data_IF_354477612504
#
_entry.id   IF_354477612504
#
_cell.length_a   1.000
_cell.length_b   1.000
_cell.length_c   1.000
_cell.angle_alpha   90.00
_cell.angle_beta   90.00
_cell.angle_gamma   90.00
#
_symmetry.space_group_name_H-M   'P 1'
#
loop_
_entity.id
_entity.type
_entity.pdbx_description
1 polymer ?
#
# COMPACT_ATOMS: atom_id res chain seq x y z
N UNK A 1 -13.51 -16.91 -7.50
CA UNK A 1 -13.94 -18.38 -8.41
C UNK A 1 -15.12 -16.93 -9.00
N UNK A 2 -16.12 -16.59 -8.66
CA UNK A 2 -16.94 -16.04 -9.73
C UNK A 2 -16.27 -14.73 -10.36
N UNK A 3 -15.20 -13.92 -10.09
CA UNK A 3 -14.63 -12.73 -10.76
C UNK A 3 -14.21 -13.74 -12.29
N UNK A 4 -13.65 -15.29 -11.83
CA UNK A 4 -12.74 -15.62 -13.12
C UNK A 4 -13.83 -16.15 -14.35
N UNK A 5 -15.18 -16.85 -13.61
CA UNK A 5 -16.30 -17.30 -14.37
C UNK A 5 -16.66 -15.82 -14.86
N UNK A 6 -17.12 -14.53 -14.54
CA UNK A 6 -17.61 -13.66 -15.17
C UNK A 6 -16.84 -13.13 -15.75
N UNK A 7 -14.91 -12.98 -16.21
CA UNK A 7 -13.99 -12.70 -17.37
C UNK A 7 -14.40 -13.84 -18.34
N UNK A 8 -14.59 -14.93 -17.95
CA UNK A 8 -14.56 -16.15 -19.18
C UNK A 8 -15.62 -15.93 -20.05
N UNK A 9 -16.76 -15.94 -19.27
CA UNK A 9 -18.55 -15.34 -19.82
C UNK A 9 -18.48 -14.60 -20.85
N UNK A 10 -17.55 -13.25 -20.11
CA UNK A 10 -17.62 -12.06 -21.14
C UNK A 10 -16.40 -12.21 -22.63
N UNK A 11 -15.74 -13.17 -22.00
CA UNK A 11 -14.76 -13.41 -23.06
C UNK A 11 -15.62 -14.36 -24.28
N UNK A 12 -16.34 -14.82 -23.82
CA UNK A 12 -16.84 -15.92 -24.79
C UNK A 12 -17.84 -15.46 -25.46
N UNK A 13 -18.93 -14.56 -24.60
CA UNK A 13 -19.72 -13.72 -25.31
C UNK A 13 -18.84 -13.11 -26.87
N UNK A 14 -18.11 -12.71 -26.54
CA UNK A 14 -17.34 -11.72 -27.86
C UNK A 14 -16.80 -12.28 -28.78
N UNK A 15 -16.21 -13.80 -28.33
CA UNK A 15 -15.20 -14.92 -29.56
C UNK A 15 -13.71 -14.82 -28.77
N UNK A 16 -13.65 -14.45 -28.15
CA UNK A 16 -12.05 -13.76 -27.64
C UNK A 16 -11.83 -14.43 -26.42
N UNK A 17 -10.47 -14.56 -26.44
CA UNK A 17 -9.36 -14.98 -25.08
C UNK A 17 -9.03 -14.40 -24.14
N UNK A 18 -9.36 -13.82 -22.89
CA UNK A 18 -9.28 -13.14 -21.97
C UNK A 18 -7.86 -13.62 -21.31
N UNK A 19 -6.67 -12.42 -21.33
CA UNK A 19 -5.60 -13.02 -20.41
C UNK A 19 -5.70 -12.52 -19.31
N UNK A 20 -4.98 -13.28 -18.19
CA UNK A 20 -5.32 -13.26 -16.91
C UNK A 20 -4.17 -13.78 -16.28
N UNK A 21 -4.13 -12.75 -14.84
CA UNK A 21 -3.01 -13.24 -14.00
C UNK A 21 -3.96 -13.42 -13.09
N UNK A 22 -3.56 -14.58 -12.66
CA UNK A 22 -3.56 -15.61 -11.15
C UNK A 22 -2.89 -14.88 -9.27
N UNK A 23 -4.63 -14.20 -8.70
CA UNK A 23 -3.90 -14.03 -7.82
C UNK A 23 -3.59 -15.02 -6.28
N UNK A 24 -2.83 -15.61 -5.76
CA UNK A 24 -2.47 -16.34 -4.45
C UNK A 24 -2.53 -15.38 -3.48
N UNK A 25 -3.81 -15.40 -2.65
CA UNK A 25 -3.44 -14.65 -1.16
C UNK A 25 -2.19 -15.48 -0.45
N UNK A 26 -1.15 -15.53 0.04
CA UNK A 26 -0.18 -15.54 1.15
C UNK A 26 -0.61 -15.28 2.27
N UNK A 27 -1.06 -14.06 2.62
CA UNK A 27 -2.02 -14.04 4.07
C UNK A 27 -1.92 -12.16 3.77
N UNK A 28 -2.15 -11.69 2.45
CA UNK A 28 -2.71 -10.33 2.62
C UNK A 28 -3.74 -10.08 2.84
N UNK A 29 -4.81 -11.34 2.87
CA UNK A 29 -6.15 -11.02 3.24
C UNK A 29 -7.14 -9.88 2.38
N UNK A 30 -7.13 -9.88 1.28
CA UNK A 30 -7.53 -9.03 0.18
C UNK A 30 -8.12 -9.96 -0.71
N UNK A 31 -7.76 -10.35 -1.58
CA UNK A 31 -8.27 -10.76 -2.96
C UNK A 31 -7.52 -11.83 -2.93
N UNK A 32 -7.62 -13.00 -3.84
CA UNK A 32 -7.22 -14.09 -4.03
C UNK A 32 -7.14 -15.49 -3.81
N UNK A 33 -6.68 -16.28 -4.15
CA UNK A 33 -7.04 -18.20 -4.00
C UNK A 33 -6.46 -18.26 -2.63
N UNK A 34 -6.78 -18.77 -1.72
CA UNK A 34 -5.96 -18.79 -0.25
C UNK A 34 -4.98 -20.49 -0.57
N UNK A 35 -4.36 -20.80 0.10
CA UNK A 35 -3.25 -21.84 -0.34
C UNK A 35 -4.42 -23.09 -0.31
N UNK A 36 -5.08 -23.66 0.34
CA UNK A 36 -5.98 -25.02 0.41
C UNK A 36 -7.20 -24.63 -0.72
N UNK A 37 -7.35 -23.55 -1.64
CA UNK A 37 -8.05 -23.44 -2.64
C UNK A 37 -7.18 -23.37 -3.67
N UNK A 38 -5.85 -23.71 -4.00
CA UNK A 38 -5.35 -23.62 -5.24
C UNK A 38 -5.43 -24.80 -5.93
N UNK A 39 -5.79 -25.92 -5.84
CA UNK A 39 -6.35 -27.22 -6.39
C UNK A 39 -7.07 -27.16 -6.99
N UNK A 40 -8.36 -26.61 -6.15
CA UNK A 40 -9.75 -26.00 -6.59
C UNK A 40 -9.83 -24.54 -8.06
N UNK A 41 -9.08 -24.15 -7.63
CA UNK A 41 -8.82 -23.16 -8.75
C UNK A 41 -8.19 -23.18 -10.24
N UNK A 42 -7.13 -24.17 -9.79
CA UNK A 42 -6.55 -25.35 -11.04
C UNK A 42 -7.84 -25.86 -12.06
N UNK A 43 -8.49 -26.63 -10.88
CA UNK A 43 -9.54 -27.31 -12.00
C UNK A 43 -10.89 -26.49 -11.97
N UNK A 44 -10.80 -25.19 -12.04
CA UNK A 44 -11.45 -24.36 -11.86
C UNK A 44 -11.46 -23.61 -13.67
N UNK A 45 -9.72 -23.33 -13.64
CA UNK A 45 -9.50 -22.37 -14.51
C UNK A 45 -9.30 -23.17 -15.97
N UNK A 46 -9.17 -24.96 -15.39
CA UNK A 46 -9.29 -25.92 -16.57
C UNK A 46 -10.80 -25.81 -17.12
N UNK A 47 -11.65 -25.42 -16.50
CA UNK A 47 -12.91 -25.26 -16.99
C UNK A 47 -13.63 -24.23 -17.34
N UNK A 48 -12.57 -23.13 -17.91
CA UNK A 48 -12.90 -21.94 -18.18
C UNK A 48 -12.20 -21.66 -19.60
N UNK A 49 -12.59 -22.17 -20.53
CA UNK A 49 -11.81 -21.96 -21.87
C UNK A 49 -11.10 -21.03 -22.65
N UNK A 50 -11.95 -19.77 -22.09
CA UNK A 50 -12.22 -18.76 -22.54
C UNK A 50 -11.06 -17.33 -21.30
N UNK A 51 -10.52 -18.60 -21.11
CA UNK A 51 -9.24 -17.61 -20.09
C UNK A 51 -7.70 -18.11 -20.63
N UNK A 52 -6.92 -17.29 -21.03
CA UNK A 52 -5.73 -17.59 -20.87
C UNK A 52 -4.66 -17.23 -19.48
N UNK A 53 -4.50 -18.14 -18.64
CA UNK A 53 -3.39 -17.52 -17.50
C UNK A 53 -2.20 -17.31 -18.14
N UNK A 54 -1.88 -15.89 -18.09
CA UNK A 54 -0.09 -15.42 -18.19
C UNK A 54 0.88 -15.11 -17.28
N UNK A 55 -0.02 -15.44 -16.17
CA UNK A 55 1.11 -14.87 -14.91
C UNK A 55 0.22 -15.57 -13.52
N UNK A 56 1.03 -15.63 -12.62
CA UNK A 56 0.78 -16.03 -10.87
C UNK A 56 1.52 -15.24 -10.33
N UNK A 57 0.66 -14.40 -9.13
CA UNK A 57 1.17 -13.66 -8.46
C UNK A 57 0.50 -13.62 -7.10
N UNK A 58 1.35 -12.81 -6.07
CA UNK A 58 0.93 -12.46 -4.74
C UNK A 58 1.22 -10.90 -4.16
N UNK A 59 0.68 -10.65 -3.06
CA UNK A 59 1.24 -9.30 -2.40
C UNK A 59 1.84 -9.90 -1.25
N UNK A 60 2.43 -9.49 -0.98
CA UNK A 60 3.29 -9.48 0.52
C UNK A 60 2.91 -8.42 1.47
N UNK A 61 2.07 -8.89 2.54
CA UNK A 61 1.36 -7.65 3.71
C UNK A 61 2.60 -7.17 4.59
N UNK A 62 3.53 -7.27 4.63
CA UNK A 62 4.75 -6.50 4.81
C UNK A 62 6.33 -7.35 4.89
N UNK A 63 6.42 -6.56 3.93
CA UNK A 63 7.98 -6.95 3.44
C UNK A 63 8.92 -6.15 4.17
N UNK A 64 8.77 -5.53 5.62
CA UNK A 64 9.48 -5.37 6.33
C UNK A 64 10.02 -6.41 7.46
N UNK A 65 9.01 -7.69 7.78
CA UNK A 65 9.42 -9.06 8.60
C UNK A 65 9.02 -9.61 7.92
N UNK A 66 10.98 -9.87 8.26
CA UNK A 66 11.22 -11.23 7.40
C UNK A 66 10.37 -12.36 6.99
N UNK A 67 10.19 -13.10 8.23
CA UNK A 67 9.29 -14.53 9.00
C UNK A 67 8.15 -14.05 8.02
N UNK A 68 7.70 -12.99 8.06
CA UNK A 68 6.34 -12.71 7.41
C UNK A 68 6.31 -13.13 5.62
N UNK A 69 7.52 -12.79 5.09
CA UNK A 69 7.68 -12.52 4.13
C UNK A 69 8.11 -13.62 3.45
N UNK A 70 8.94 -14.64 4.34
CA UNK A 70 9.21 -16.19 3.55
C UNK A 70 8.15 -17.22 3.84
N UNK A 71 7.86 -16.51 5.14
CA UNK A 71 6.52 -17.61 5.26
C UNK A 71 5.25 -17.60 3.48
N UNK A 72 4.91 -15.89 3.17
CA UNK A 72 4.04 -15.91 2.15
C UNK A 72 4.85 -16.53 0.96
N UNK A 73 6.18 -16.08 0.58
CA UNK A 73 6.52 -16.60 -0.44
C UNK A 73 6.90 -18.21 -0.81
N UNK A 74 7.17 -18.80 0.07
CA UNK A 74 6.67 -20.76 0.75
C UNK A 74 5.43 -20.29 0.17
N UNK A 75 4.44 -20.34 0.65
CA UNK A 75 3.17 -20.22 0.07
C UNK A 75 2.76 -20.12 -1.13
N UNK A 76 3.14 -18.82 -1.76
CA UNK A 76 3.49 -18.76 -3.10
C UNK A 76 3.84 -19.52 -3.83
N UNK A 77 5.02 -20.13 -3.91
CA UNK A 77 6.14 -20.89 -4.51
C UNK A 77 5.34 -22.55 -4.49
N UNK A 78 4.82 -23.00 -2.84
CA UNK A 78 4.11 -23.78 -3.07
C UNK A 78 2.38 -23.91 -4.03
N UNK A 79 2.01 -22.85 -4.16
CA UNK A 79 0.86 -22.79 -4.94
C UNK A 79 1.13 -22.95 -6.44
N UNK A 80 2.58 -21.67 -6.95
CA UNK A 80 3.08 -22.07 -8.35
C UNK A 80 2.73 -23.68 -8.74
N UNK A 81 3.60 -24.20 -7.73
CA UNK A 81 3.67 -26.08 -7.77
C UNK A 81 2.48 -26.40 -8.27
N UNK A 82 1.42 -26.42 -7.09
CA UNK A 82 -0.19 -27.32 -7.31
C UNK A 82 -0.49 -26.30 -8.94
N UNK A 83 -0.64 -25.37 -9.12
CA UNK A 83 -0.76 -24.78 -10.63
C UNK A 83 -0.13 -25.45 -11.53
N UNK A 84 1.08 -25.80 -11.70
CA UNK A 84 2.05 -26.66 -12.59
C UNK A 84 1.82 -27.98 -12.71
N UNK A 85 1.57 -28.91 -11.47
CA UNK A 85 1.04 -30.28 -11.52
C UNK A 85 -0.07 -30.19 -12.20
N UNK A 86 -1.01 -29.67 -12.11
CA UNK A 86 -2.42 -29.76 -12.46
C UNK A 86 -2.32 -29.13 -14.08
N UNK A 87 -1.01 -28.95 -14.93
CA UNK A 87 -1.27 -28.70 -16.08
C UNK A 87 -1.63 -27.41 -16.60
N UNK A 88 -1.34 -26.25 -15.60
CA UNK A 88 -1.75 -24.95 -15.64
C UNK A 88 -0.38 -24.43 -15.92
N UNK A 89 -0.33 -23.50 -17.38
CA UNK A 89 0.96 -22.42 -17.51
C UNK A 89 0.73 -21.88 -16.99
N UNK A 90 1.42 -21.20 -15.87
CA UNK A 90 1.70 -20.17 -15.17
C UNK A 90 2.37 -18.49 -15.35
N UNK A 91 2.93 -18.91 -16.22
CA UNK A 91 3.22 -18.04 -16.86
C UNK A 91 4.50 -16.96 -16.61
N UNK A 92 3.58 -15.81 -16.27
CA UNK A 92 4.75 -14.73 -15.12
C UNK A 92 4.70 -14.90 -14.12
N UNK A 93 5.80 -14.97 -13.39
CA UNK A 93 5.14 -14.69 -12.06
C UNK A 93 6.20 -13.67 -11.29
N UNK A 94 4.97 -13.35 -10.39
CA UNK A 94 5.50 -11.62 -9.64
C UNK A 94 5.56 -11.71 -8.31
N UNK A 95 6.03 -11.38 -7.16
CA UNK A 95 5.86 -10.99 -6.09
C UNK A 95 6.13 -9.83 -5.44
N UNK A 96 7.17 -9.32 -6.02
CA UNK A 96 7.50 -8.07 -5.51
C UNK A 96 6.84 -6.86 -5.76
N UNK A 97 6.30 -6.06 -4.55
CA UNK A 97 6.01 -5.03 -4.59
C UNK A 97 7.42 -3.82 -4.08
N UNK A 98 7.30 -2.42 -4.12
CA UNK A 98 8.37 -1.42 -3.74
C UNK A 98 9.48 -2.14 -2.83
N UNK A 99 9.09 -2.63 -1.77
CA UNK A 99 9.87 -2.41 -0.47
C UNK A 99 10.33 -3.96 -0.31
N UNK A 100 9.83 -4.94 -1.14
CA UNK A 100 10.34 -6.69 -1.16
C UNK A 100 11.21 -6.43 -2.45
N UNK A 101 11.38 -5.61 -3.44
CA UNK A 101 12.30 -5.10 -4.48
C UNK A 101 12.78 -5.04 -3.97
N UNK A 102 13.57 -3.82 -3.08
CA UNK A 102 14.49 -3.25 -2.87
C UNK A 102 15.14 -4.28 -1.78
N UNK A 103 14.43 -4.99 -0.93
CA UNK A 103 14.96 -6.13 -0.08
C UNK A 103 15.08 -7.78 -0.21
N UNK A 104 15.04 -8.20 -0.99
CA UNK A 104 15.19 -9.28 -1.46
C UNK A 104 15.06 -9.85 -3.21
N UNK A 105 16.25 -9.37 -3.66
CA UNK A 105 16.23 -9.77 -4.61
C UNK A 105 16.28 -11.20 -5.19
N UNK A 106 16.77 -12.09 -4.41
CA UNK A 106 16.21 -13.80 -4.92
C UNK A 106 14.49 -13.16 -5.13
N UNK A 107 14.09 -12.82 -4.85
CA UNK A 107 12.33 -12.86 -4.82
C UNK A 107 11.70 -11.86 -5.94
N UNK A 108 12.53 -11.59 -6.54
CA UNK A 108 12.18 -10.44 -8.25
C UNK A 108 11.32 -11.53 -9.15
N UNK A 109 11.65 -12.68 -9.42
CA UNK A 109 11.19 -13.63 -10.15
C UNK A 109 10.99 -13.11 -11.87
N UNK A 110 9.96 -13.50 -12.47
CA UNK A 110 9.99 -12.85 -14.07
C UNK A 110 9.61 -11.43 -14.07
N UNK A 111 8.89 -10.62 -12.93
CA UNK A 111 8.26 -9.74 -12.85
C UNK A 111 8.34 -8.96 -11.36
N UNK A 112 8.44 -7.44 -11.42
CA UNK A 112 7.98 -6.62 -10.15
C UNK A 112 6.88 -5.65 -10.39
N UNK A 113 6.50 -5.75 -9.36
CA UNK A 113 5.52 -3.85 -9.22
C UNK A 113 5.82 -3.26 -8.59
N UNK A 114 6.22 -2.16 -8.75
CA UNK A 114 6.69 -0.81 -8.63
C UNK A 114 5.81 0.41 -8.37
N UNK A 115 5.68 1.36 -7.63
CA UNK A 115 4.66 2.32 -7.12
C UNK A 115 5.93 3.07 -5.65
N UNK A 116 5.56 2.92 -4.72
CA UNK A 116 5.94 3.83 -3.88
C UNK A 116 7.64 4.50 -4.52
N UNK A 117 8.58 3.10 -4.89
CA UNK A 117 9.69 3.39 -4.87
C UNK A 117 10.03 4.22 -6.23
N UNK A 118 9.22 4.40 -7.35
CA UNK A 118 9.18 5.40 -8.41
C UNK A 118 8.80 6.74 -8.09
N UNK A 119 8.13 6.68 -6.91
CA UNK A 119 7.94 8.34 -6.30
C UNK A 119 8.73 8.72 -5.22
N UNK A 120 9.85 7.71 -5.30
CA UNK A 120 11.11 8.32 -3.97
C UNK A 120 10.39 7.92 -3.06
N UNK A 121 9.91 6.98 -2.57
CA UNK A 121 8.75 7.11 -1.25
C UNK A 121 8.95 5.47 -0.82
N UNK A 122 9.47 5.13 0.30
CA UNK A 122 9.94 3.48 0.83
C UNK A 122 8.83 3.64 2.33
N UNK A 123 8.19 2.45 2.92
CA UNK A 123 7.65 2.44 4.30
C UNK A 123 8.93 1.50 4.94
N UNK A 124 10.06 1.39 4.64
CA UNK A 124 11.32 1.43 5.08
C UNK A 124 12.33 2.49 5.20
N UNK A 125 13.15 1.96 5.73
CA UNK A 125 14.70 2.94 5.75
C UNK A 125 15.16 3.36 4.34
N UNK A 126 15.49 4.32 3.89
CA UNK A 126 15.65 4.48 2.62
C UNK A 126 17.51 4.48 2.26
N UNK A 127 18.24 3.17 1.69
CA UNK A 127 19.74 3.14 1.62
C UNK A 127 19.83 3.46 0.30
N UNK A 128 19.10 3.33 0.15
CA UNK A 128 19.29 3.89 -2.28
C UNK A 128 19.52 5.08 -2.85
N UNK A 129 19.17 6.22 -1.55
CA UNK A 129 19.43 7.44 -2.24
C UNK A 129 17.91 7.74 -2.86
N UNK A 130 16.84 7.59 -2.70
CA UNK A 130 15.82 7.36 -3.77
C UNK A 130 15.48 9.31 -3.52
N UNK A 131 15.26 9.83 -4.67
CA UNK A 131 14.64 11.28 -4.80
C UNK A 131 13.19 10.90 -4.85
N UNK A 132 12.61 12.34 -4.05
CA UNK A 132 11.32 12.21 -3.86
C UNK A 132 10.98 13.14 -5.04
N UNK A 133 10.22 12.46 -6.20
CA UNK A 133 9.72 13.37 -7.73
C UNK A 133 8.39 13.95 -7.79
N UNK A 134 7.62 14.35 -6.49
CA UNK A 134 6.32 14.49 -6.28
C UNK A 134 6.27 15.34 -5.04
N UNK A 135 5.60 16.73 -5.32
CA UNK A 135 5.09 17.67 -4.15
C UNK A 135 3.50 17.73 -4.29
N UNK A 136 3.06 18.01 -2.87
CA UNK A 136 1.68 18.68 -3.27
C UNK A 136 1.91 19.89 -3.07
N UNK A 137 1.42 20.83 -3.59
CA UNK A 137 1.37 22.55 -4.20
C UNK A 137 -0.06 23.15 -4.02
N UNK A 138 -0.23 24.35 -2.91
CA UNK A 138 -1.34 24.78 -3.09
C UNK A 138 -1.00 26.08 -2.85
N UNK A 139 -1.82 27.32 -3.54
CA UNK A 139 -1.86 28.61 -3.54
C UNK A 139 -2.82 28.69 -1.86
N UNK A 140 -2.10 29.73 -1.70
CA UNK A 140 -2.81 30.59 -0.08
C UNK A 140 -4.04 31.43 -0.86
N UNK A 141 -5.49 30.48 0.14
CA UNK A 141 -6.66 31.09 -0.66
C UNK A 141 -6.96 32.30 0.32
N UNK A 142 -6.54 32.59 1.56
CA UNK A 142 -6.47 33.61 2.58
C UNK A 142 -5.52 33.89 3.50
N UNK A 143 -5.54 35.21 3.89
CA UNK A 143 -4.60 35.81 5.45
C UNK A 143 -5.75 35.91 6.12
N UNK A 144 -5.46 35.68 7.34
CA UNK A 144 -5.93 36.24 8.63
C UNK A 144 -4.95 36.47 9.49
N UNK A 145 -5.50 37.16 10.35
CA UNK A 145 -4.55 38.01 11.58
C UNK A 145 -5.47 37.70 12.99
N UNK A 146 -5.48 36.53 13.52
CA UNK A 146 -5.57 36.47 14.95
C UNK A 146 -4.98 36.84 16.27
N UNK A 147 -5.61 37.50 17.29
CA UNK A 147 -5.65 38.18 18.50
C UNK A 147 -4.87 37.29 19.34
N UNK A 148 -3.99 37.40 20.35
CA UNK A 148 -3.25 36.54 20.93
C UNK A 148 -4.41 35.82 21.99
N UNK A 149 -4.61 34.30 22.76
CA UNK A 149 -5.27 33.30 22.88
C UNK A 149 -6.47 33.40 22.07
N UNK A 150 -6.57 33.24 20.71
CA UNK A 150 -7.43 33.06 19.89
C UNK A 150 -7.31 31.89 19.32
N UNK A 151 -9.18 30.77 19.49
CA UNK A 151 -8.89 28.94 19.43
C UNK A 151 -8.69 28.94 17.59
N UNK A 152 -8.18 27.90 17.29
CA UNK A 152 -7.66 27.83 15.79
C UNK A 152 -8.48 26.67 15.66
N UNK A 153 -9.04 25.69 14.69
CA UNK A 153 -9.55 24.53 14.47
C UNK A 153 -10.55 24.34 15.26
N UNK A 154 -11.12 23.10 14.59
CA UNK A 154 -11.65 22.41 15.78
C UNK A 154 -11.82 22.01 16.43
N UNK A 155 -12.74 22.16 18.00
CA UNK A 155 -12.20 21.56 19.08
C UNK A 155 -11.25 22.86 19.96
N UNK A 156 -10.76 23.83 19.17
CA UNK A 156 -10.08 25.47 19.86
C UNK A 156 -8.63 24.63 20.25
N UNK A 157 -8.18 22.89 19.73
CA UNK A 157 -7.17 22.18 20.47
C UNK A 157 -5.80 23.32 20.78
N UNK A 158 -5.44 23.99 19.65
CA UNK A 158 -4.80 25.17 19.55
C UNK A 158 -4.87 26.48 19.96
N UNK A 159 -4.47 27.21 20.69
CA UNK A 159 -4.58 28.50 20.97
C UNK A 159 -3.53 29.37 20.43
N UNK A 160 -3.83 30.83 20.12
CA UNK A 160 -2.91 31.85 19.48
C UNK A 160 -2.07 31.81 20.58
N UNK A 161 -0.48 32.02 21.08
CA UNK A 161 0.02 32.41 21.93
C UNK A 161 0.35 34.00 21.98
N UNK A 162 0.48 34.17 20.49
CA UNK A 162 -0.01 35.86 20.71
C UNK A 162 -0.05 36.49 19.48
N UNK A 163 -0.15 37.99 18.91
CA UNK A 163 -1.05 38.22 17.35
C UNK A 163 -0.47 36.88 16.61
N UNK A 164 -1.37 36.34 15.39
CA UNK A 164 -0.75 35.17 14.71
C UNK A 164 -1.36 35.82 13.52
N UNK A 165 -0.70 35.70 12.46
CA UNK A 165 -0.78 35.35 10.71
C UNK A 165 -1.50 34.16 10.61
N UNK A 166 -2.30 33.95 9.71
CA UNK A 166 -2.71 32.41 9.76
C UNK A 166 -3.07 32.41 7.75
N UNK A 167 -2.45 31.00 6.79
CA UNK A 167 -2.92 31.19 6.00
C UNK A 167 -3.07 30.28 5.82
N UNK A 168 -4.73 30.01 4.73
CA UNK A 168 -5.54 29.23 4.75
C UNK A 168 -5.41 28.42 3.33
N UNK A 169 -5.17 26.96 3.51
CA UNK A 169 -4.69 26.43 2.13
C UNK A 169 -5.98 25.32 1.88
N UNK A 170 -6.10 25.50 0.71
CA UNK A 170 -7.25 24.70 -0.11
C UNK A 170 -7.44 23.09 -0.13
N UNK A 171 -6.43 22.19 1.10
CA UNK A 171 -5.87 21.07 0.73
C UNK A 171 -6.26 20.81 2.29
N UNK A 172 -6.85 19.15 2.40
CA UNK A 172 -7.08 18.18 3.30
C UNK A 172 -7.16 17.02 3.16
N UNK A 173 -7.94 16.39 4.04
CA UNK A 173 -8.13 15.06 3.72
C UNK A 173 -8.35 13.63 2.75
N UNK A 174 -8.84 14.86 1.77
CA UNK A 174 -9.40 14.40 -0.05
C UNK A 174 -8.11 14.59 -1.36
N UNK A 175 -7.22 15.43 -0.31
CA UNK A 175 -5.95 15.64 -0.47
C UNK A 175 -4.69 14.78 -0.02
N UNK A 176 -5.12 13.98 0.52
CA UNK A 176 -4.01 13.13 1.32
C UNK A 176 -3.43 14.22 2.33
N UNK A 177 -3.62 15.15 2.68
CA UNK A 177 -3.15 15.37 4.01
C UNK A 177 -4.16 15.47 5.21
N UNK A 178 -3.24 15.28 5.99
CA UNK A 178 -3.14 14.71 7.50
C UNK A 178 -3.61 13.21 7.49
N UNK A 179 -3.69 12.54 6.36
CA UNK A 179 -4.46 10.75 6.56
C UNK A 179 -2.81 9.81 7.29
N UNK A 180 -3.60 9.16 8.42
CA UNK A 180 -2.50 8.51 8.77
C UNK A 180 -2.66 7.21 9.13
N UNK A 181 -1.85 6.43 8.74
CA UNK A 181 -2.19 4.89 8.74
C UNK A 181 -2.61 4.54 10.41
N UNK A 182 -3.87 4.16 10.27
CA UNK A 182 -4.70 3.54 11.26
C UNK A 182 -4.55 2.10 11.19
N UNK A 183 -3.56 1.73 11.99
CA UNK A 183 -2.76 0.59 12.12
C UNK A 183 -3.91 -0.21 13.51
N UNK A 184 -4.95 -1.39 12.86
CA UNK A 184 -5.90 -1.86 13.47
C UNK A 184 -5.12 -3.13 14.18
N UNK A 185 -4.01 -3.05 15.61
CA UNK A 185 -3.03 -3.89 15.61
C UNK A 185 -3.94 -3.96 17.16
N UNK A 186 -4.45 -5.30 16.51
CA UNK A 186 -4.48 -5.99 17.85
C UNK A 186 -3.80 -6.56 19.27
N UNK A 187 -2.55 -6.75 18.79
CA UNK A 187 -1.28 -7.39 19.53
C UNK A 187 -1.25 -6.42 20.63
N UNK A 188 -1.20 -6.64 22.28
CA UNK A 188 -0.78 -6.11 23.23
C UNK A 188 0.40 -5.63 22.93
N UNK A 189 1.75 -5.77 22.58
CA UNK A 189 2.60 -5.11 22.18
C UNK A 189 2.36 -4.15 21.41
N UNK A 190 2.09 -4.33 20.02
CA UNK A 190 1.50 -3.25 18.94
C UNK A 190 1.35 -2.02 19.74
N UNK A 191 0.36 -2.27 20.72
CA UNK A 191 -0.50 -1.04 21.96
C UNK A 191 0.44 -0.61 22.15
N UNK A 192 1.27 -1.11 22.83
CA UNK A 192 2.27 -0.55 23.95
C UNK A 192 3.76 0.37 22.93
N UNK A 193 3.95 -0.36 21.60
CA UNK A 193 4.77 0.65 20.74
C UNK A 193 3.99 1.70 20.37
N UNK A 194 2.88 1.91 20.03
CA UNK A 194 1.90 2.95 19.65
C UNK A 194 1.67 3.95 20.71
N UNK A 195 1.28 3.39 22.09
CA UNK A 195 1.41 4.58 22.89
C UNK A 195 2.64 5.51 23.18
N UNK A 196 3.92 4.67 23.20
CA UNK A 196 5.31 5.25 23.16
C UNK A 196 5.65 5.92 21.66
N UNK A 197 5.15 5.81 20.83
CA UNK A 197 4.96 6.31 19.96
C UNK A 197 4.18 7.88 19.80
N UNK A 198 3.47 7.94 20.15
CA UNK A 198 2.35 8.78 20.35
C UNK A 198 3.16 9.64 21.58
N UNK A 199 3.57 8.81 22.95
CA UNK A 199 3.87 9.71 23.77
C UNK A 199 5.00 9.98 22.94
N UNK A 200 6.24 9.99 22.51
CA UNK A 200 7.32 10.74 21.62
C UNK A 200 7.25 11.79 20.74
N UNK A 201 5.92 11.43 19.82
CA UNK A 201 5.23 12.54 19.33
C UNK A 201 4.95 14.03 19.64
N UNK A 202 3.98 13.20 20.85
CA UNK A 202 3.47 14.33 21.96
C UNK A 202 4.35 15.43 22.57
N UNK A 203 6.12 14.63 23.07
CA UNK A 203 7.49 15.36 22.91
C UNK A 203 8.10 15.83 22.59
N UNK A 204 7.86 15.11 21.13
CA UNK A 204 8.55 16.19 19.72
C UNK A 204 7.54 16.64 19.36
N UNK A 205 6.80 17.91 19.35
CA UNK A 205 6.30 19.16 18.72
C UNK A 205 6.58 18.71 16.69
N UNK A 206 6.53 17.17 15.85
CA UNK A 206 6.45 16.85 14.86
C UNK A 206 4.57 17.33 14.23
N UNK A 207 4.15 18.33 14.80
CA UNK A 207 3.09 18.21 13.87
C UNK A 207 3.26 18.21 12.19
N UNK A 208 2.31 18.41 10.91
CA UNK A 208 2.41 18.39 10.02
C UNK A 208 2.63 19.77 9.75
N UNK A 209 3.91 20.05 8.93
CA UNK A 209 4.50 21.33 8.39
C UNK A 209 4.26 21.35 7.22
N UNK A 210 4.23 22.68 6.46
CA UNK A 210 4.02 22.87 5.33
C UNK A 210 5.46 23.76 4.72
N UNK A 211 5.65 23.97 3.34
CA UNK A 211 6.89 24.90 3.10
C UNK A 211 6.53 26.54 2.56
N UNK A 212 6.38 27.22 2.99
CA UNK A 212 6.18 28.85 2.62
C UNK A 212 7.07 29.40 2.31
N UNK A 213 8.09 29.85 1.04
CA UNK A 213 9.31 30.47 0.73
C UNK A 213 10.38 29.84 1.46
N UNK A 214 10.27 28.54 1.37
CA UNK A 214 11.43 27.78 2.31
C UNK A 214 11.50 27.70 3.39
N UNK A 215 10.30 28.57 4.24
CA UNK A 215 10.42 28.12 5.85
C UNK A 215 9.02 27.39 6.26
N UNK A 216 9.72 26.52 7.22
CA UNK A 216 8.61 25.23 7.49
C UNK A 216 7.46 26.43 8.63
N UNK A 217 6.36 25.68 8.34
CA UNK A 217 5.18 26.09 8.58
C UNK A 217 4.35 25.46 9.43
N UNK A 218 4.39 25.36 10.37
CA UNK A 218 3.07 24.16 11.58
C UNK A 218 1.88 24.67 10.66
N UNK A 219 1.14 23.38 10.72
CA UNK A 219 -0.43 23.22 10.25
C UNK A 219 -1.53 23.00 11.36
#
# INVERSE_FOLDING_TARGET
ADAARAVSDAAAARGVTARVHVKLDTGMGRYGFLPQETAEAAALLQALPALRVEGVFTHLSDAANTKCTALQYRRFTEGVRILQEAGIDTGLRHVCASTAFLRYPEMHLDAVRLGSSLLGRLSVPDTLGLERIGWLEAQVTELKTLPAGWPVGYTGAYRTRRETRLALLPVGYTSGVGVTEESNALRLRDRLRRVLHTGRRLLRADGLTVLVNGCRCPV
#
